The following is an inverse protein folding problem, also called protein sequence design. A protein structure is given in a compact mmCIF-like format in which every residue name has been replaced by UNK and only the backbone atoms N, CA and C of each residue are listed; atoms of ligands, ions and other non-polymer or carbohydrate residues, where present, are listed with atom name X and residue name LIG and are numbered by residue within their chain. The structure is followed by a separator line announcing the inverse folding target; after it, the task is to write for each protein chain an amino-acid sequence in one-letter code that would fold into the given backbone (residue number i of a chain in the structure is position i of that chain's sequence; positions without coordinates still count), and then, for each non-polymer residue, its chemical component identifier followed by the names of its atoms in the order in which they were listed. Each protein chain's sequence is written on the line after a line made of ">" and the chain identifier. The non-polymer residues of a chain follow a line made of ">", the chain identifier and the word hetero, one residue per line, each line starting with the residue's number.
data_IF_070371728985
#
_entry.id   IF_070371728985
#
_cell.length_a   1.000
_cell.length_b   1.000
_cell.length_c   1.000
_cell.angle_alpha   90.00
_cell.angle_beta   90.00
_cell.angle_gamma   90.00
#
_symmetry.space_group_name_H-M   'P 1'
#
loop_
_entity.id
_entity.type
_entity.pdbx_description
1 polymer ?
#
# COMPACT_ATOMS: atom_id res chain seq x y z
N UNK A 1 -20.75 -19.10 -15.16
CA UNK A 1 -20.36 -17.89 -15.89
C UNK A 1 -20.35 -16.92 -14.82
N UNK A 2 -19.44 -16.15 -14.73
CA UNK A 2 -18.37 -15.43 -13.78
C UNK A 2 -19.25 -14.10 -13.18
N UNK A 3 -19.90 -13.81 -11.82
CA UNK A 3 -20.20 -12.93 -11.47
C UNK A 3 -19.36 -11.85 -11.50
N UNK A 4 -20.13 -10.77 -11.86
CA UNK A 4 -19.08 -9.47 -11.94
C UNK A 4 -19.75 -9.04 -10.76
N UNK A 5 -18.44 -8.90 -9.49
CA UNK A 5 -18.84 -8.60 -8.47
C UNK A 5 -18.91 -6.74 -8.13
N UNK A 6 -18.31 -6.01 -9.06
CA UNK A 6 -18.23 -4.39 -9.31
C UNK A 6 -18.65 -4.37 -10.73
N UNK A 7 -20.37 -3.91 -10.82
CA UNK A 7 -20.91 -3.17 -12.08
C UNK A 7 -20.17 -1.81 -12.82
N UNK A 8 -19.45 -0.71 -11.78
CA UNK A 8 -18.46 -0.18 -12.75
C UNK A 8 -17.28 -0.06 -13.42
N UNK A 9 -16.68 -1.28 -12.59
CA UNK A 9 -15.66 -1.70 -13.09
C UNK A 9 -15.74 -2.36 -14.58
N UNK A 10 -16.60 -3.33 -14.57
CA UNK A 10 -17.25 -4.04 -15.55
C UNK A 10 -17.79 -2.69 -16.94
N UNK A 11 -18.29 -1.72 -16.42
CA UNK A 11 -18.78 -0.73 -17.28
C UNK A 11 -17.41 0.03 -18.33
N UNK A 12 -15.89 0.17 -17.16
CA UNK A 12 -14.77 0.90 -17.62
C UNK A 12 -14.24 -0.25 -18.93
N UNK A 13 -14.17 -1.57 -18.36
CA UNK A 13 -13.63 -2.44 -19.22
C UNK A 13 -14.46 -2.83 -20.40
N UNK A 14 -15.54 -2.22 -20.56
CA UNK A 14 -16.51 -2.44 -21.96
C UNK A 14 -15.82 -1.36 -22.55
N UNK A 15 -15.82 -0.25 -21.88
CA UNK A 15 -15.35 1.28 -22.92
C UNK A 15 -14.23 1.03 -23.16
N UNK A 16 -12.80 0.38 -22.54
CA UNK A 16 -11.87 0.37 -23.07
C UNK A 16 -11.62 -1.03 -24.02
N UNK A 17 -12.59 -1.86 -24.33
CA UNK A 17 -12.33 -2.80 -25.00
C UNK A 17 -12.94 -1.96 -26.32
N UNK A 18 -14.05 -1.79 -26.47
CA UNK A 18 -15.12 -0.76 -27.27
C UNK A 18 -14.17 0.61 -27.81
N UNK A 19 -13.29 0.99 -27.56
CA UNK A 19 -12.44 2.36 -28.01
C UNK A 19 -11.40 1.32 -28.70
N UNK A 20 -10.75 0.33 -28.34
CA UNK A 20 -9.87 -0.79 -28.65
C UNK A 20 -9.95 -1.25 -30.15
N UNK A 21 -11.45 -1.79 -30.08
CA UNK A 21 -11.71 -2.57 -31.34
C UNK A 21 -12.31 -1.64 -32.14
N UNK A 22 -12.70 -0.25 -31.70
CA UNK A 22 -12.91 0.45 -33.31
C UNK A 22 -11.67 0.92 -33.67
N UNK A 23 -10.24 0.74 -33.27
CA UNK A 23 -9.01 0.76 -33.61
C UNK A 23 -8.08 0.07 -33.84
N UNK A 24 -8.74 -1.06 -34.01
CA UNK A 24 -8.17 -2.99 -34.37
C UNK A 24 -6.77 -2.86 -33.37
N UNK A 25 -7.05 -2.55 -31.86
CA UNK A 25 -5.71 -2.82 -31.32
C UNK A 25 -6.48 -3.64 -30.21
N UNK A 26 -5.29 -4.80 -30.15
CA UNK A 26 -5.82 -5.84 -29.42
C UNK A 26 -4.73 -5.88 -27.99
N UNK A 27 -5.74 -6.09 -27.08
CA UNK A 27 -5.02 -6.21 -25.55
C UNK A 27 -5.05 -7.47 -25.24
N UNK A 28 -3.95 -7.78 -24.59
CA UNK A 28 -3.67 -8.89 -24.00
C UNK A 28 -3.10 -8.51 -22.42
N UNK A 29 -3.54 -9.50 -21.78
CA UNK A 29 -3.25 -9.07 -20.30
C UNK A 29 -2.03 -10.27 -20.07
N UNK A 30 -0.92 -9.97 -19.97
CA UNK A 30 0.00 -11.01 -20.17
C UNK A 30 0.81 -10.50 -18.10
N UNK A 31 1.01 -11.72 -18.07
CA UNK A 31 1.75 -11.69 -16.33
C UNK A 31 3.51 -10.86 -16.90
N UNK A 32 3.45 -9.65 -15.60
CA UNK A 32 5.18 -9.14 -16.15
C UNK A 32 5.90 -9.82 -15.15
N UNK A 33 6.54 -10.62 -14.69
CA UNK A 33 7.84 -10.98 -13.31
C UNK A 33 7.79 -9.71 -12.88
N UNK A 34 8.07 -9.71 -11.85
CA UNK A 34 7.93 -8.73 -10.98
C UNK A 34 9.46 -7.95 -10.97
N UNK A 35 10.59 -8.77 -11.23
CA UNK A 35 11.54 -8.15 -11.42
C UNK A 35 11.75 -6.91 -13.25
N UNK A 36 11.04 -7.43 -13.96
CA UNK A 36 10.96 -6.69 -15.09
C UNK A 36 9.35 -5.55 -14.80
N UNK A 37 8.82 -5.55 -13.87
CA UNK A 37 7.94 -4.46 -13.78
C UNK A 37 8.66 -3.08 -12.71
N UNK A 38 9.33 -2.99 -12.99
CA UNK A 38 10.42 -1.90 -12.38
C UNK A 38 10.11 -0.82 -12.75
N UNK A 39 9.04 0.04 -13.70
CA UNK A 39 8.48 1.45 -14.26
C UNK A 39 7.43 1.61 -13.41
N UNK A 40 6.89 0.18 -14.00
CA UNK A 40 4.77 0.51 -12.73
C UNK A 40 5.39 0.67 -11.77
N UNK A 41 6.02 -0.17 -10.91
CA UNK A 41 6.34 -0.03 -9.38
C UNK A 41 6.67 0.80 -9.55
N UNK A 42 7.93 1.60 -9.69
CA UNK A 42 8.08 2.68 -9.25
C UNK A 42 6.81 4.19 -9.77
N UNK A 43 6.64 4.10 -10.35
CA UNK A 43 5.28 5.28 -10.94
C UNK A 43 3.93 4.54 -9.61
N UNK A 44 4.10 3.59 -9.79
CA UNK A 44 3.06 3.17 -8.54
C UNK A 44 3.02 3.83 -7.06
N UNK A 45 4.29 3.91 -6.76
CA UNK A 45 5.01 4.23 -5.98
C UNK A 45 5.03 5.78 -5.81
N UNK A 46 4.96 6.35 -6.67
CA UNK A 46 4.95 7.62 -6.86
C UNK A 46 3.56 8.78 -6.39
N UNK A 47 2.64 7.91 -6.39
CA UNK A 47 1.14 7.99 -5.41
C UNK A 47 1.40 9.72 -4.72
N UNK A 48 1.09 10.60 -5.00
CA UNK A 48 1.45 11.67 -4.17
C UNK A 48 0.60 12.18 -2.62
N UNK A 49 -0.20 11.38 -2.35
CA UNK A 49 -1.33 11.06 -1.57
C UNK A 49 -0.75 10.47 0.07
N UNK A 50 0.28 10.49 0.63
CA UNK A 50 1.28 9.89 1.64
C UNK A 50 -0.49 10.30 2.96
N UNK A 51 -1.08 9.53 2.66
CA UNK A 51 -2.05 9.02 3.62
C UNK A 51 -1.30 8.03 4.68
N UNK A 52 -0.42 8.28 5.34
CA UNK A 52 -0.16 7.81 6.77
C UNK A 52 -1.28 6.82 6.73
N UNK A 53 -0.91 5.12 6.94
CA UNK A 53 -2.15 4.78 6.78
C UNK A 53 -1.90 4.39 8.64
N UNK A 54 -3.03 4.61 9.51
CA UNK A 54 -2.71 4.02 11.16
C UNK A 54 -4.00 3.12 11.36
N UNK A 55 -3.46 2.33 12.58
CA UNK A 55 -4.32 1.05 12.53
C UNK A 55 -5.96 1.99 13.66
N UNK A 56 -6.81 1.86 13.04
CA UNK A 56 -7.92 2.47 14.31
C UNK A 56 -7.46 1.95 15.64
N UNK A 57 -7.96 2.72 16.33
CA UNK A 57 -7.68 2.83 17.97
C UNK A 57 -8.29 1.46 18.44
N UNK A 58 -9.36 0.89 18.29
CA UNK A 58 -10.06 0.20 18.84
C UNK A 58 -9.45 -0.84 18.45
N UNK A 59 -9.07 -1.25 16.99
CA UNK A 59 -8.37 -2.29 16.57
C UNK A 59 -6.86 -2.58 17.59
N UNK A 60 -5.88 -1.51 17.60
CA UNK A 60 -4.78 -1.25 18.56
C UNK A 60 -5.28 -2.09 20.22
N UNK A 61 -6.41 -1.72 20.46
CA UNK A 61 -6.66 -1.63 22.11
C UNK A 61 -7.03 -3.11 22.35
N UNK A 62 -7.52 -4.13 21.08
CA UNK A 62 -7.25 -5.35 20.46
C UNK A 62 -6.54 -6.30 21.15
N UNK A 63 -5.27 -5.57 20.40
CA UNK A 63 -3.80 -6.00 19.63
C UNK A 63 -3.03 -5.94 21.20
N UNK A 64 -3.36 -4.81 22.25
CA UNK A 64 -2.86 -4.68 23.28
C UNK A 64 -3.62 -5.70 24.19
N UNK A 65 -4.36 -6.20 24.33
CA UNK A 65 -5.56 -7.12 25.09
C UNK A 65 -4.41 -8.63 25.10
N UNK A 66 -4.16 -8.56 23.66
CA UNK A 66 -4.28 -10.25 23.22
C UNK A 66 -2.62 -9.94 23.54
N UNK A 67 -1.45 -9.22 23.31
CA UNK A 67 -0.27 -9.46 22.61
C UNK A 67 0.74 -8.31 24.23
N UNK A 68 -0.12 -7.57 24.68
CA UNK A 68 0.32 -6.36 25.74
C UNK A 68 0.65 -5.35 24.94
N UNK A 69 1.45 -4.55 25.57
CA UNK A 69 1.79 -2.92 25.53
C UNK A 69 2.96 -3.09 24.55
N UNK A 70 2.93 -2.86 23.51
CA UNK A 70 4.51 -2.71 22.69
C UNK A 70 5.10 -1.23 23.86
N UNK A 71 6.59 -1.63 23.50
CA UNK A 71 7.31 -0.20 24.23
C UNK A 71 7.95 0.73 23.33
N UNK A 72 7.72 0.27 21.32
CA UNK A 72 8.42 0.92 20.59
C UNK A 72 7.08 0.66 19.21
N UNK A 73 6.71 1.61 18.68
CA UNK A 73 6.49 1.35 17.40
C UNK A 73 7.39 1.56 16.59
N UNK A 74 7.61 0.47 15.40
CA UNK A 74 8.70 0.77 14.61
C UNK A 74 8.30 1.21 13.31
N UNK A 75 6.71 1.50 13.01
CA UNK A 75 6.54 1.71 11.70
C UNK A 75 5.32 2.86 11.76
N UNK A 76 6.20 4.14 12.39
CA UNK A 76 5.35 5.03 12.72
C UNK A 76 6.16 6.59 12.30
N UNK A 77 5.10 7.45 12.46
CA UNK A 77 5.54 8.90 11.81
C UNK A 77 5.33 9.42 13.49
N UNK A 78 5.59 10.95 13.91
CA UNK A 78 4.91 11.94 14.56
C UNK A 78 3.42 12.21 14.62
N UNK A 79 2.69 11.64 13.63
CA UNK A 79 1.16 11.57 12.87
C UNK A 79 0.57 10.65 13.58
N UNK A 80 1.10 9.25 13.66
CA UNK A 80 0.18 8.37 13.99
C UNK A 80 1.16 7.04 14.69
N UNK A 81 1.77 7.59 15.38
CA UNK A 81 2.51 7.05 16.49
C UNK A 81 1.23 6.09 18.08
N UNK A 82 1.36 4.96 17.70
CA UNK A 82 0.44 4.28 18.90
C UNK A 82 1.25 4.23 20.18
N UNK A 83 2.66 4.60 20.30
CA UNK A 83 2.99 3.95 21.39
C UNK A 83 3.85 5.43 21.75
N UNK A 84 4.63 5.69 23.21
CA UNK A 84 5.43 7.24 23.28
C UNK A 84 6.79 7.06 22.17
N UNK A 85 7.79 5.94 22.41
CA UNK A 85 8.88 5.52 21.47
C UNK A 85 8.35 5.22 20.13
N UNK A 86 8.74 5.80 19.26
CA UNK A 86 8.17 5.07 17.74
C UNK A 86 9.43 5.61 16.74
N UNK A 87 9.69 4.56 15.49
CA UNK A 87 11.12 4.85 14.57
C UNK A 87 10.23 5.17 13.66
N UNK A 88 10.74 6.06 12.82
CA UNK A 88 10.04 6.91 11.82
C UNK A 88 10.97 6.58 10.50
N UNK A 89 10.08 6.30 9.44
CA UNK A 89 11.15 5.66 7.94
C UNK A 89 12.17 6.65 7.61
N UNK A 90 11.90 8.10 8.00
CA UNK A 90 12.70 9.48 7.55
C UNK A 90 13.35 9.83 8.92
N UNK A 91 14.17 10.65 8.87
CA UNK A 91 14.68 11.23 10.04
C UNK A 91 13.81 12.58 10.78
N UNK A 92 13.01 11.81 11.77
CA UNK A 92 11.93 12.79 12.62
C UNK A 92 12.89 13.21 13.76
N UNK A 93 12.41 14.86 14.30
CA UNK A 93 13.07 15.14 15.32
C UNK A 93 12.64 14.42 16.79
N UNK A 94 11.35 13.91 16.58
CA UNK A 94 10.57 13.32 17.51
C UNK A 94 10.91 11.74 17.56
N UNK A 95 11.29 11.00 16.79
CA UNK A 95 11.38 9.48 16.70
C UNK A 95 12.84 9.14 17.15
N UNK A 96 12.45 8.12 17.79
CA UNK A 96 14.01 7.71 18.56
C UNK A 96 15.10 7.11 17.61
N UNK A 97 14.42 6.51 16.45
CA UNK A 97 15.36 5.76 15.73
C UNK A 97 15.26 6.21 13.94
N UNK A 98 15.22 5.94 12.79
CA UNK A 98 15.20 5.55 11.73
C UNK A 98 15.00 4.13 11.64
N UNK A 99 13.80 4.22 10.97
CA UNK A 99 13.46 2.20 10.80
C UNK A 99 14.26 1.77 10.07
N UNK A 100 15.08 0.51 10.74
CA UNK A 100 15.99 -0.32 10.44
C UNK A 100 15.32 -0.95 8.60
N UNK A 101 15.84 -0.50 7.49
CA UNK A 101 14.89 -0.69 6.16
C UNK A 101 15.53 -2.18 5.74
N UNK A 102 15.12 -3.76 7.09
CA UNK A 102 14.89 -4.31 6.69
C UNK A 102 14.45 -5.35 6.02
N UNK A 103 13.05 -4.76 5.92
CA UNK A 103 11.37 -5.34 5.75
C UNK A 103 11.77 -5.44 3.65
N UNK A 104 12.79 -4.76 3.24
CA UNK A 104 13.20 -4.12 1.71
C UNK A 104 13.58 -5.26 0.97
N UNK A 105 13.75 -6.00 1.78
CA UNK A 105 14.16 -7.44 0.77
C UNK A 105 13.44 -8.72 0.85
N UNK A 106 12.57 -8.45 1.15
CA UNK A 106 11.27 -9.58 0.78
C UNK A 106 10.26 -8.98 -0.26
N UNK A 107 10.42 -8.15 -1.15
CA UNK A 107 9.80 -7.78 -2.17
C UNK A 107 10.58 -7.39 -3.13
#
# INVERSE_FOLDING_TARGET
>A
MGRTQFKHLNQIAREIWQWCEVRNIIIIASYISSKNNVEADKESRKSKTKIEYELADWAFLKILKIFGAPQIDLFASRLNHKCNRYFSWRKDSDSEAIEPSLLKKII
#
